data_IF_453042692255
#
_entry.id   IF_453042692255
#
_cell.length_a   1.000
_cell.length_b   1.000
_cell.length_c   1.000
_cell.angle_alpha   90.00
_cell.angle_beta   90.00
_cell.angle_gamma   90.00
#
_symmetry.space_group_name_H-M   'P 1'
#
loop_
_entity.id
_entity.type
_entity.pdbx_description
1 polymer ?
#
# COMPACT_ATOMS: atom_id res chain seq x y z
N UNK A 1 -42.34 -0.60 53.64
CA UNK A 1 -42.02 0.67 53.40
C UNK A 1 -39.83 0.57 53.25
N UNK A 2 -39.48 1.68 52.28
CA UNK A 2 -37.92 1.80 51.97
C UNK A 2 -36.72 0.45 51.93
N UNK A 3 -36.39 0.39 50.65
CA UNK A 3 -35.81 1.57 49.62
C UNK A 3 -33.95 1.24 50.00
N UNK A 4 -33.39 1.55 48.76
CA UNK A 4 -31.61 1.36 48.51
C UNK A 4 -31.26 -0.14 48.82
N UNK A 5 -30.77 -0.70 47.54
CA UNK A 5 -29.75 0.05 46.21
C UNK A 5 -28.68 0.25 46.48
N UNK A 6 -28.10 -0.37 45.06
CA UNK A 6 -26.10 -0.55 44.89
C UNK A 6 -25.32 -1.69 45.54
N UNK A 7 -24.41 -2.32 44.86
CA UNK A 7 -23.98 -1.68 43.59
C UNK A 7 -23.65 -3.34 43.36
N UNK A 8 -23.94 -3.89 41.80
CA UNK A 8 -23.21 -4.17 40.73
C UNK A 8 -21.59 -4.70 40.88
N UNK A 9 -21.48 -5.86 39.66
CA UNK A 9 -20.31 -5.98 38.94
C UNK A 9 -19.73 -7.39 39.50
N UNK A 10 -19.35 -8.34 38.72
CA UNK A 10 -18.58 -9.11 38.59
C UNK A 10 -18.57 -10.21 37.48
N UNK A 11 -18.45 -10.00 36.17
CA UNK A 11 -17.46 -11.45 35.75
C UNK A 11 -18.91 -11.99 34.12
N UNK A 12 -18.96 -11.19 33.46
CA UNK A 12 -18.56 -11.64 31.88
C UNK A 12 -17.65 -11.43 31.39
N UNK A 13 -16.58 -12.37 31.13
CA UNK A 13 -15.68 -12.16 30.06
C UNK A 13 -15.37 -13.04 28.70
N UNK A 14 -16.44 -12.13 27.78
CA UNK A 14 -16.38 -12.53 26.57
C UNK A 14 -14.99 -12.12 25.75
N UNK A 15 -14.10 -12.94 25.11
CA UNK A 15 -12.60 -12.38 24.82
C UNK A 15 -13.54 -11.59 23.28
N UNK A 16 -14.23 -10.81 22.92
CA UNK A 16 -14.24 -10.28 21.37
C UNK A 16 -12.81 -10.43 21.31
N UNK A 17 -12.83 -11.16 20.66
CA UNK A 17 -11.60 -11.25 19.49
C UNK A 17 -11.57 -10.53 18.08
N UNK A 18 -10.95 -9.24 18.38
CA UNK A 18 -10.51 -8.54 16.57
C UNK A 18 -10.14 -9.73 15.88
N UNK A 19 -10.94 -10.33 14.81
CA UNK A 19 -9.98 -10.51 14.01
C UNK A 19 -8.72 -9.69 13.63
N UNK A 20 -7.11 -10.05 13.94
CA UNK A 20 -6.36 -8.76 13.14
C UNK A 20 -6.06 -9.03 12.25
N UNK A 21 -7.59 -8.46 11.26
CA UNK A 21 -7.08 -8.24 9.86
C UNK A 21 -5.94 -7.07 9.31
N UNK A 22 -5.21 -7.54 8.69
CA UNK A 22 -3.78 -7.33 7.94
C UNK A 22 -4.06 -5.67 7.67
N UNK A 23 -3.40 -5.04 8.63
CA UNK A 23 -3.38 -3.29 8.50
C UNK A 23 -2.75 -3.12 7.01
N UNK A 24 -3.65 -2.39 6.39
CA UNK A 24 -3.49 -1.40 4.90
C UNK A 24 -2.91 -0.23 5.05
N UNK A 25 -1.54 -0.09 5.12
CA UNK A 25 -0.87 1.42 5.19
C UNK A 25 -1.74 1.94 4.15
N UNK A 26 -1.95 2.02 2.96
CA UNK A 26 -2.58 2.36 1.71
C UNK A 26 -3.10 1.03 0.98
N UNK A 27 -4.06 2.13 0.36
CA UNK A 27 -5.37 1.42 -0.21
C UNK A 27 -5.55 2.47 -1.05
N UNK A 28 -5.54 3.09 -2.76
CA UNK A 28 -6.52 3.35 -3.54
C UNK A 28 -6.46 2.53 -4.87
N UNK A 29 -7.59 3.44 -6.03
CA UNK A 29 -7.73 2.67 -7.12
C UNK A 29 -7.39 3.54 -8.00
N UNK A 30 -6.20 3.47 -8.98
CA UNK A 30 -5.40 4.46 -9.60
C UNK A 30 -5.82 3.80 -11.14
N UNK A 31 -6.11 5.03 -12.42
CA UNK A 31 -6.43 4.93 -13.80
C UNK A 31 -5.24 5.46 -14.47
N UNK A 32 -4.45 4.34 -14.88
CA UNK A 32 -3.21 4.62 -15.63
C UNK A 32 -3.15 5.94 -17.14
N UNK A 33 -2.39 6.68 -16.76
CA UNK A 33 -2.78 8.03 -17.83
C UNK A 33 -1.85 7.69 -18.40
N UNK A 34 -0.42 7.45 -18.64
CA UNK A 34 0.38 7.15 -19.49
C UNK A 34 1.47 6.09 -19.40
N UNK A 35 2.24 5.91 -20.36
CA UNK A 35 3.17 4.78 -20.32
C UNK A 35 4.56 5.26 -20.99
N UNK A 36 5.66 4.97 -20.12
CA UNK A 36 7.05 5.62 -20.86
C UNK A 36 7.27 7.17 -20.93
N UNK A 37 7.02 7.87 -20.12
CA UNK A 37 6.43 9.12 -19.91
C UNK A 37 7.66 9.76 -20.90
N UNK A 38 9.03 9.33 -20.71
CA UNK A 38 10.60 9.54 -20.47
C UNK A 38 10.75 9.28 -22.39
N UNK A 39 9.72 8.36 -22.93
CA UNK A 39 10.41 7.19 -23.94
C UNK A 39 10.79 6.45 -23.42
N UNK A 40 10.69 4.56 -24.15
CA UNK A 40 10.72 3.38 -23.93
C UNK A 40 11.78 2.94 -23.98
N UNK A 41 12.72 2.64 -22.63
CA UNK A 41 14.07 2.52 -22.23
C UNK A 41 14.45 1.10 -22.17
N UNK A 42 13.28 0.27 -21.94
CA UNK A 42 13.44 -1.21 -21.37
C UNK A 42 12.20 -2.09 -21.83
N UNK A 43 12.35 -3.19 -22.98
CA UNK A 43 11.43 -4.29 -23.23
C UNK A 43 10.76 -4.40 -22.73
N UNK A 44 11.43 -4.91 -21.50
CA UNK A 44 10.31 -6.07 -20.09
C UNK A 44 9.64 -5.13 -19.09
N UNK A 45 10.01 -3.83 -19.10
CA UNK A 45 9.53 -3.12 -17.90
C UNK A 45 8.81 -1.88 -18.27
N UNK A 46 8.37 -1.04 -17.81
CA UNK A 46 7.49 -0.18 -18.49
C UNK A 46 7.32 0.75 -17.35
N UNK A 47 7.47 2.08 -17.40
CA UNK A 47 7.14 3.56 -15.76
C UNK A 47 5.67 3.37 -16.25
N UNK A 48 4.48 3.37 -15.75
CA UNK A 48 3.37 3.81 -15.73
C UNK A 48 3.36 4.91 -15.09
N UNK A 49 2.51 5.79 -15.76
CA UNK A 49 1.55 7.39 -14.90
C UNK A 49 0.36 7.01 -14.52
N UNK A 50 -0.13 6.94 -13.27
CA UNK A 50 -1.23 6.75 -12.63
C UNK A 50 -2.09 8.13 -11.90
N UNK A 51 -3.08 8.38 -11.77
CA UNK A 51 -3.49 8.86 -10.87
C UNK A 51 -4.83 8.30 -10.33
N UNK A 52 -5.01 8.51 -8.68
CA UNK A 52 -6.98 8.63 -8.23
C UNK A 52 -6.97 9.86 -8.30
N UNK A 53 -8.72 10.14 -7.03
CA UNK A 53 -8.90 11.22 -6.33
C UNK A 53 -7.86 12.19 -5.90
N UNK A 54 -6.67 11.63 -4.97
CA UNK A 54 -6.17 12.91 -4.34
C UNK A 54 -4.44 12.09 -4.57
N UNK A 55 -4.55 11.24 -5.75
CA UNK A 55 -2.73 10.87 -5.62
C UNK A 55 -2.27 10.88 -6.81
N UNK A 56 -0.91 10.86 -7.14
CA UNK A 56 0.00 10.85 -8.60
C UNK A 56 1.00 9.73 -8.18
N UNK A 57 0.67 8.87 -9.08
CA UNK A 57 1.98 8.07 -8.94
C UNK A 57 2.68 7.63 -10.10
N UNK A 58 4.40 7.33 -10.10
CA UNK A 58 4.66 6.66 -11.12
C UNK A 58 5.16 5.35 -10.38
N UNK A 59 5.11 4.03 -11.33
CA UNK A 59 5.69 3.20 -10.64
C UNK A 59 6.10 2.02 -12.11
N UNK A 60 7.29 1.83 -11.98
CA UNK A 60 8.09 0.67 -13.00
C UNK A 60 6.96 -0.83 -12.56
N UNK A 61 6.64 -1.39 -14.24
CA UNK A 61 6.30 -2.35 -13.71
C UNK A 61 7.08 -3.43 -14.83
N UNK A 62 6.97 -4.71 -14.19
CA UNK A 62 7.37 -5.89 -15.34
C UNK A 62 6.25 -6.07 -16.20
N UNK A 63 5.93 -5.49 -17.57
CA UNK A 63 4.96 -5.55 -18.53
C UNK A 63 5.07 -6.74 -19.30
N UNK A 64 6.34 -7.60 -19.11
CA UNK A 64 6.26 -9.06 -19.86
C UNK A 64 5.40 -10.19 -18.74
N UNK A 65 5.40 -9.86 -17.69
CA UNK A 65 4.66 -10.65 -16.66
C UNK A 65 2.77 -9.97 -16.57
N UNK A 66 2.68 -8.49 -16.12
CA UNK A 66 1.90 -8.16 -15.87
C UNK A 66 1.75 -6.56 -16.89
N UNK A 67 1.08 -7.27 -17.88
CA UNK A 67 0.58 -5.54 -18.81
C UNK A 67 -0.52 -4.78 -18.50
N UNK A 68 -0.19 -3.12 -18.54
CA UNK A 68 -0.79 -2.13 -18.46
C UNK A 68 -1.11 -1.70 -19.28
N UNK A 69 -2.48 -0.88 -19.94
CA UNK A 69 -3.08 0.03 -20.74
C UNK A 69 -3.36 1.06 -20.02
N UNK A 70 -2.99 2.17 -21.14
CA UNK A 70 -3.60 3.56 -21.10
C UNK A 70 -4.92 3.50 -20.40
N UNK A 71 -5.86 3.94 -19.78
CA UNK A 71 -7.14 4.20 -19.05
C UNK A 71 -7.77 3.06 -18.33
N UNK A 72 -6.75 2.12 -18.45
CA UNK A 72 -6.95 0.63 -17.44
C UNK A 72 -7.05 1.12 -15.77
N UNK A 73 -7.67 0.56 -15.36
CA UNK A 73 -7.96 0.70 -13.69
C UNK A 73 -7.71 -0.36 -13.00
N UNK A 74 -6.88 0.24 -11.95
CA UNK A 74 -6.36 -0.65 -10.76
C UNK A 74 -6.49 -0.71 -9.45
N UNK A 75 -6.54 -1.53 -8.54
CA UNK A 75 -6.44 -1.03 -7.00
C UNK A 75 -4.99 -1.50 -7.15
N UNK A 76 -4.60 -0.55 -5.91
CA UNK A 76 -3.37 -1.15 -5.11
C UNK A 76 -3.02 -0.91 -3.73
N UNK A 77 -2.17 -1.70 -3.29
CA UNK A 77 -2.52 -1.57 -1.80
C UNK A 77 -0.87 -1.71 -1.17
N UNK A 78 -0.35 -0.95 -0.35
CA UNK A 78 0.74 -1.32 0.03
C UNK A 78 0.44 -1.93 1.96
N UNK A 79 1.10 -2.93 2.24
CA UNK A 79 1.18 -3.64 3.41
C UNK A 79 2.39 -3.68 3.86
N UNK A 80 2.72 -4.40 5.46
CA UNK A 80 4.07 -4.55 5.81
C UNK A 80 3.87 -6.05 5.85
N UNK A 81 3.39 -6.70 5.96
CA UNK A 81 3.05 -8.35 5.99
C UNK A 81 2.04 -8.46 4.94
N UNK A 82 2.47 -10.05 4.59
CA UNK A 82 1.23 -10.53 3.87
C UNK A 82 0.77 -12.11 4.71
N UNK A 83 0.93 -11.96 6.21
CA UNK A 83 0.47 -12.39 6.71
C UNK A 83 -0.78 -12.43 7.50
N UNK A 84 -2.04 -13.44 7.10
CA UNK A 84 -3.42 -13.07 7.30
C UNK A 84 -3.87 -12.06 8.35
N UNK A 85 -2.97 -12.56 10.02
CA UNK A 85 -3.52 -12.45 11.46
C UNK A 85 -2.24 -10.83 11.59
N UNK A 86 -1.70 -10.31 10.61
CA UNK A 86 -0.91 -9.32 10.81
C UNK A 86 0.08 -9.33 11.51
N UNK A 87 0.85 -10.63 11.36
CA UNK A 87 1.91 -10.97 12.43
C UNK A 87 3.59 -10.30 11.42
N UNK A 88 3.98 -9.92 11.78
CA UNK A 88 5.54 -9.16 10.78
C UNK A 88 6.17 -10.18 10.11
N UNK A 89 6.32 -9.05 9.41
CA UNK A 89 7.38 -10.05 8.23
C UNK A 89 8.45 -11.00 8.84
N UNK A 90 8.72 -12.32 8.51
CA UNK A 90 10.06 -12.39 9.11
C UNK A 90 11.21 -12.30 8.08
N UNK A 91 10.97 -11.48 6.89
CA UNK A 91 11.37 -11.63 5.83
C UNK A 91 12.67 -12.78 4.95
N UNK A 92 11.79 -13.88 5.28
CA UNK A 92 11.83 -15.08 4.63
C UNK A 92 10.39 -15.50 3.82
N UNK A 93 11.31 -16.32 2.53
CA UNK A 93 9.62 -16.34 1.79
C UNK A 93 9.74 -17.55 2.02
N UNK A 94 8.70 -18.15 2.51
CA UNK A 94 8.50 -19.56 3.17
C UNK A 94 6.79 -19.85 1.99
N UNK A 95 7.29 -20.59 1.11
CA UNK A 95 6.68 -21.33 0.23
C UNK A 95 5.25 -22.07 1.20
N UNK A 96 4.98 -22.12 2.07
CA UNK A 96 4.83 -23.23 3.05
C UNK A 96 3.00 -23.59 2.76
N UNK A 97 2.82 -23.88 1.25
CA UNK A 97 1.27 -23.85 1.15
C UNK A 97 0.33 -23.03 2.15
N UNK A 98 0.16 -21.86 2.64
CA UNK A 98 -0.93 -20.80 3.17
C UNK A 98 -1.42 -20.19 2.84
N UNK A 99 -2.10 -19.57 3.15
CA UNK A 99 -2.97 -18.91 2.21
C UNK A 99 -2.18 -17.26 2.76
N UNK A 100 -2.31 -16.32 2.12
CA UNK A 100 -1.60 -15.42 2.30
C UNK A 100 -2.71 -14.28 1.89
N UNK A 101 -2.24 -12.62 1.88
CA UNK A 101 -2.86 -11.40 1.71
C UNK A 101 -2.79 -11.39 -0.17
N UNK A 102 -1.57 -12.54 -0.38
CA UNK A 102 -1.31 -11.92 -1.84
C UNK A 102 -2.04 -12.96 -2.99
N UNK A 103 -2.61 -14.00 -2.15
CA UNK A 103 -3.62 -14.76 -3.18
C UNK A 103 -4.58 -14.21 -3.78
N UNK A 104 -5.19 -13.05 -2.99
CA UNK A 104 -6.51 -12.13 -3.76
C UNK A 104 -5.79 -11.03 -4.75
N UNK A 105 -4.87 -10.72 -4.85
CA UNK A 105 -3.81 -9.63 -5.93
C UNK A 105 -3.53 -10.95 -6.96
N UNK A 106 -3.31 -9.79 -8.47
CA UNK A 106 -2.88 -10.54 -9.31
C UNK A 106 -1.33 -10.15 -9.93
N UNK A 107 -0.46 -9.24 -8.87
CA UNK A 107 0.40 -8.76 -8.98
C UNK A 107 0.88 -8.13 -8.21
N UNK A 108 2.25 -8.53 -7.61
CA UNK A 108 3.10 -8.57 -6.27
C UNK A 108 4.48 -7.99 -6.05
N UNK A 109 4.97 -6.98 -5.36
CA UNK A 109 6.06 -6.50 -5.55
C UNK A 109 6.70 -6.19 -3.88
N UNK A 110 7.89 -6.70 -3.84
CA UNK A 110 8.20 -6.53 -2.22
C UNK A 110 9.56 -5.85 -2.39
N UNK A 111 9.72 -5.02 -1.64
CA UNK A 111 10.64 -3.62 -1.68
C UNK A 111 10.88 -2.76 0.03
N UNK A 112 10.99 -1.74 -0.14
CA UNK A 112 11.74 -0.79 0.92
C UNK A 112 11.23 0.75 0.14
N UNK A 113 10.34 1.24 1.34
CA UNK A 113 10.54 2.77 1.28
C UNK A 113 11.95 3.50 1.58
N UNK A 114 12.48 4.39 0.72
CA UNK A 114 14.26 4.92 0.87
C UNK A 114 14.01 6.16 1.00
N UNK A 115 13.20 6.95 0.82
CA UNK A 115 13.18 8.41 1.01
C UNK A 115 11.75 8.51 1.28
N UNK A 116 11.42 9.91 1.71
CA UNK A 116 10.52 10.45 1.71
C UNK A 116 10.77 12.20 1.83
N UNK A 117 10.06 12.89 1.41
CA UNK A 117 10.50 14.40 1.17
C UNK A 117 9.10 15.08 0.88
N UNK A 118 9.43 15.80 1.32
CA UNK A 118 8.18 17.20 1.48
C UNK A 118 8.48 18.15 -0.02
N UNK A 119 7.47 18.49 -0.74
CA UNK A 119 7.40 19.17 -2.05
C UNK A 119 6.92 20.83 -1.24
N UNK A 120 8.11 21.46 -1.40
CA UNK A 120 8.06 22.77 -0.90
C UNK A 120 8.23 23.93 -2.07
N UNK A 121 7.50 23.58 -3.17
CA UNK A 121 7.00 24.58 -3.96
C UNK A 121 6.24 25.55 -3.27
N UNK A 122 6.55 26.96 -2.86
CA UNK A 122 6.07 27.98 -2.62
C UNK A 122 4.56 28.15 -2.91
N UNK A 123 4.18 27.35 -4.48
CA UNK A 123 2.87 28.03 -5.20
C UNK A 123 1.59 27.08 -4.94
N UNK A 124 1.64 26.03 -4.51
CA UNK A 124 0.65 25.23 -3.93
C UNK A 124 0.45 25.50 -2.22
N UNK A 125 -1.11 25.84 -1.78
CA UNK A 125 -1.57 26.24 -1.06
C UNK A 125 -1.51 24.67 -0.12
N UNK A 126 -1.08 23.28 -0.32
CA UNK A 126 -1.13 21.95 -0.03
C UNK A 126 0.32 22.10 0.12
N UNK A 127 0.70 21.61 0.99
CA UNK A 127 2.43 20.92 0.79
C UNK A 127 1.87 19.12 0.82
N UNK A 128 2.47 19.19 -0.32
CA UNK A 128 2.74 17.60 -0.79
C UNK A 128 3.86 16.81 -0.01
N UNK A 129 3.16 15.82 0.06
CA UNK A 129 4.47 14.41 0.50
C UNK A 129 4.87 13.54 -0.98
N UNK A 130 6.01 13.52 -1.22
CA UNK A 130 6.32 12.39 -1.72
C UNK A 130 7.21 11.29 -1.54
N UNK A 131 6.79 10.09 -1.62
CA UNK A 131 7.06 8.55 -1.30
C UNK A 131 7.76 7.98 -2.50
N UNK A 132 8.84 7.21 -2.17
CA UNK A 132 9.77 6.47 -3.21
C UNK A 132 10.07 5.55 -2.67
N UNK A 133 9.32 4.16 -2.68
CA UNK A 133 9.84 2.39 -2.87
C UNK A 133 10.95 2.16 -3.98
N UNK A 134 11.72 1.17 -3.69
CA UNK A 134 12.51 0.72 -4.53
C UNK A 134 12.06 -1.23 -4.06
N UNK A 135 11.44 -1.78 -5.18
CA UNK A 135 10.88 -3.59 -5.30
C UNK A 135 12.14 -3.77 -6.34
N UNK A 136 13.39 -4.20 -5.73
CA UNK A 136 14.47 -5.04 -6.33
C UNK A 136 15.23 -4.23 -7.64
N UNK A 137 14.70 -2.74 -7.61
CA UNK A 137 15.16 -2.12 -8.68
C UNK A 137 14.17 -1.08 -9.68
N UNK A 138 13.11 -1.59 -9.43
CA UNK A 138 11.48 -1.29 -9.69
C UNK A 138 11.15 0.02 -9.08
N UNK A 139 11.55 1.16 -9.35
CA UNK A 139 11.49 2.21 -8.57
C UNK A 139 9.46 2.34 -8.77
N UNK A 140 8.64 3.19 -7.45
CA UNK A 140 7.36 3.61 -7.19
C UNK A 140 7.92 5.30 -6.81
N UNK A 141 7.27 5.98 -7.18
CA UNK A 141 7.08 7.44 -6.12
C UNK A 141 5.72 7.61 -6.03
N UNK A 142 5.25 7.51 -4.87
CA UNK A 142 3.52 8.86 -4.96
C UNK A 142 3.30 9.72 -4.26
N UNK A 143 2.90 10.58 -4.53
CA UNK A 143 2.87 12.34 -4.42
C UNK A 143 1.24 11.83 -4.10
N UNK A 144 1.08 12.52 -2.98
CA UNK A 144 -0.49 12.86 -2.07
C UNK A 144 -0.21 14.00 -0.99
N UNK A 145 -1.30 14.39 0.11
CA UNK A 145 -1.32 15.13 0.56
C UNK A 145 -0.62 14.36 1.68
N UNK A 146 -0.23 15.44 2.77
CA UNK A 146 0.56 15.06 4.07
C UNK A 146 -0.26 14.23 4.79
N UNK A 147 -1.53 13.78 4.96
CA UNK A 147 -1.72 12.70 5.49
C UNK A 147 -1.52 11.61 4.84
N UNK A 148 -1.54 11.31 3.89
CA UNK A 148 -1.34 10.54 2.95
C UNK A 148 0.03 9.87 3.31
N UNK A 149 1.57 10.25 4.09
CA UNK A 149 2.68 9.71 4.54
C UNK A 149 2.75 9.54 5.75
N UNK A 150 1.07 9.65 6.80
CA UNK A 150 1.36 9.53 8.05
C UNK A 150 1.22 8.49 9.05
N UNK A 151 1.35 7.41 8.26
CA UNK A 151 1.47 5.92 8.29
C UNK A 151 2.81 5.26 7.81
N UNK A 152 3.71 5.81 6.92
CA UNK A 152 4.87 5.69 6.48
C UNK A 152 6.49 5.93 7.03
N UNK A 153 7.11 4.78 7.62
CA UNK A 153 8.47 5.30 7.84
C UNK A 153 9.31 5.08 6.71
N UNK A 154 10.02 5.71 7.00
CA UNK A 154 12.09 5.34 6.74
C UNK A 154 12.42 4.13 6.58
N UNK A 155 12.73 3.57 5.65
CA UNK A 155 13.63 2.00 5.57
C UNK A 155 12.40 0.83 5.87
N UNK A 156 11.23 1.21 6.06
CA UNK A 156 9.98 0.18 6.14
C UNK A 156 10.26 -0.72 4.70
N UNK A 157 10.28 -1.85 5.26
CA UNK A 157 9.64 -3.02 4.40
C UNK A 157 8.16 -3.14 3.98
N UNK A 158 7.87 -2.79 2.47
CA UNK A 158 6.57 -2.67 2.08
C UNK A 158 6.48 -4.38 1.09
N UNK A 159 4.90 -4.34 0.82
CA UNK A 159 4.37 -5.33 -0.30
C UNK A 159 3.62 -4.38 -1.10
N UNK A 160 3.67 -4.23 -2.26
CA UNK A 160 2.68 -3.65 -2.95
C UNK A 160 1.77 -4.81 -3.71
N UNK A 161 0.85 -4.82 -4.07
CA UNK A 161 -0.38 -5.40 -3.98
C UNK A 161 -0.85 -4.85 -5.42
N UNK A 162 -1.54 -5.87 -6.07
CA UNK A 162 -1.97 -5.22 -7.25
C UNK A 162 -3.33 -6.09 -7.91
N UNK A 163 -4.53 -5.65 -7.78
CA UNK A 163 -5.64 -6.49 -8.75
C UNK A 163 -6.34 -5.49 -9.56
N UNK A 164 -6.56 -6.03 -10.59
CA UNK A 164 -7.28 -5.12 -12.36
C UNK A 164 -8.43 -4.96 -11.61
N UNK A 165 -9.35 -3.80 -12.20
CA UNK A 165 -10.82 -3.61 -11.76
C UNK A 165 -11.63 -4.07 -13.17
#
# INVERSE_FOLDING_TARGET
MASAAAAQDALTWFPSGKEDMVDHLFNDTFTVTRLDPDGKKFDRVTRIEAHSDQMYMQLDVATEVYPMRVNEKFNMVLVSTLNLDGTPDTGYYTQAGRKTLADQYDYVMHGKLYKISEDTSKDSSSAKVEMYASFGGLLMMLRGDHSSAANFELDQRLFLLIKKV
#
